data_IF_372248413954
#
_entry.id   IF_372248413954
#
_cell.length_a   1.000
_cell.length_b   1.000
_cell.length_c   1.000
_cell.angle_alpha   90.00
_cell.angle_beta   90.00
_cell.angle_gamma   90.00
#
_symmetry.space_group_name_H-M   'P 1'
#
loop_
_entity.id
_entity.type
_entity.pdbx_description
1 polymer ?
#
# COMPACT_ATOMS: atom_id res chain seq x y z
N UNK A 1 -22.57 19.51 -2.04
CA UNK A 1 -22.61 18.32 -2.59
C UNK A 1 -21.36 18.68 -3.52
N UNK A 2 -20.36 17.28 -3.01
CA UNK A 2 -18.79 17.08 -3.94
C UNK A 2 -18.88 15.77 -4.48
N UNK A 3 -18.16 15.85 -5.49
CA UNK A 3 -17.45 14.63 -6.42
C UNK A 3 -16.28 14.13 -5.56
N UNK A 4 -16.00 12.68 -4.87
CA UNK A 4 -15.16 11.89 -4.60
C UNK A 4 -14.23 11.04 -6.10
N UNK A 5 -13.06 11.41 -5.92
CA UNK A 5 -11.99 10.78 -6.96
C UNK A 5 -11.07 9.72 -5.99
N UNK A 6 -11.23 8.19 -6.09
CA UNK A 6 -10.63 7.19 -5.55
C UNK A 6 -9.23 7.05 -6.46
N UNK A 7 -7.74 6.81 -5.99
CA UNK A 7 -6.71 5.87 -6.69
C UNK A 7 -7.16 5.06 -7.41
N UNK A 8 -8.08 4.05 -7.23
CA UNK A 8 -8.25 2.54 -8.47
C UNK A 8 -9.28 3.12 -9.28
N UNK A 9 -10.44 4.22 -8.97
CA UNK A 9 -11.02 4.63 -9.96
C UNK A 9 -10.44 5.24 -11.26
N UNK A 10 -9.77 6.05 -10.57
CA UNK A 10 -8.53 6.92 -11.79
C UNK A 10 -8.13 5.68 -12.66
N UNK A 11 -7.32 4.68 -12.12
CA UNK A 11 -6.83 3.25 -12.93
C UNK A 11 -7.81 2.99 -13.38
N UNK A 12 -9.20 2.44 -13.25
CA UNK A 12 -9.88 1.42 -13.59
C UNK A 12 -10.48 2.59 -15.15
N UNK A 13 -10.53 3.58 -15.03
CA UNK A 13 -11.10 4.50 -15.84
C UNK A 13 -9.82 4.79 -16.94
N UNK A 14 -8.47 4.65 -16.89
CA UNK A 14 -7.77 4.67 -18.01
C UNK A 14 -7.62 3.39 -18.03
N UNK A 15 -7.83 2.32 -17.23
CA UNK A 15 -7.50 0.50 -18.51
C UNK A 15 -9.31 0.42 -19.05
N UNK A 16 -10.42 0.74 -18.23
CA UNK A 16 -11.84 0.78 -18.64
C UNK A 16 -12.78 1.37 -18.32
N UNK A 17 -13.41 1.98 -19.21
CA UNK A 17 -14.04 3.32 -18.65
C UNK A 17 -14.95 2.27 -18.53
N UNK A 18 -15.97 1.70 -19.24
CA UNK A 18 -17.18 0.80 -18.91
C UNK A 18 -16.75 0.28 -17.36
N UNK A 19 -15.80 -0.66 -17.17
CA UNK A 19 -15.72 -0.87 -15.65
C UNK A 19 -15.83 -0.08 -14.59
N UNK A 20 -15.04 1.17 -15.01
CA UNK A 20 -15.60 2.25 -14.08
C UNK A 20 -16.93 3.29 -13.70
N UNK A 21 -17.08 3.28 -15.25
CA UNK A 21 -18.91 3.69 -15.05
C UNK A 21 -20.07 2.21 -14.52
N UNK A 22 -19.37 1.15 -14.53
CA UNK A 22 -20.44 0.41 -13.55
C UNK A 22 -19.79 0.01 -11.85
N UNK A 23 -18.80 0.23 -11.95
CA UNK A 23 -18.11 0.52 -10.40
C UNK A 23 -18.09 1.21 -9.80
N UNK A 24 -18.23 2.48 -10.21
CA UNK A 24 -17.33 3.79 -9.45
C UNK A 24 -18.86 4.61 -8.63
N UNK A 25 -18.46 4.72 -7.34
CA UNK A 25 -19.56 4.86 -6.42
C UNK A 25 -20.21 6.65 -6.90
N UNK A 26 -20.07 6.96 -7.41
CA UNK A 26 -20.32 8.32 -8.26
C UNK A 26 -20.86 8.07 -9.66
N UNK A 27 -21.23 6.90 -10.02
CA UNK A 27 -22.04 6.08 -11.07
C UNK A 27 -22.71 5.64 -10.88
N UNK A 28 -22.47 4.04 -11.42
CA UNK A 28 -23.49 2.98 -10.84
C UNK A 28 -23.52 2.43 -9.43
N UNK A 29 -22.23 2.58 -8.68
CA UNK A 29 -22.12 1.97 -7.61
C UNK A 29 -22.24 0.21 -7.49
N UNK A 30 -22.39 -0.41 -8.98
CA UNK A 30 -22.34 -2.16 -8.63
C UNK A 30 -21.67 -2.80 -8.25
N UNK A 31 -21.69 -3.36 -7.56
CA UNK A 31 -20.93 -4.50 -7.10
C UNK A 31 -21.19 -5.52 -7.54
N UNK A 32 -20.61 -7.10 -7.43
CA UNK A 32 -21.10 -8.10 -7.75
C UNK A 32 -21.62 -8.87 -6.73
N UNK A 33 -23.12 -9.21 -6.60
CA UNK A 33 -23.61 -9.95 -5.80
C UNK A 33 -23.24 -11.10 -4.87
N UNK A 34 -21.83 -11.65 -5.29
CA UNK A 34 -21.44 -12.32 -4.14
C UNK A 34 -19.84 -12.10 -4.61
N UNK A 35 -18.74 -12.81 -3.54
CA UNK A 35 -17.60 -12.88 -4.28
C UNK A 35 -16.96 -13.04 -4.85
N UNK A 36 -15.97 -12.67 -5.46
CA UNK A 36 -15.20 -13.53 -7.01
C UNK A 36 -14.62 -14.59 -6.60
N UNK A 37 -13.69 -14.65 -5.24
CA UNK A 37 -12.72 -15.23 -4.88
C UNK A 37 -13.28 -15.87 -3.51
N UNK A 38 -12.48 -16.93 -2.66
CA UNK A 38 -12.89 -17.13 -1.27
C UNK A 38 -12.29 -15.87 -0.43
N UNK A 39 -10.42 -15.66 -0.97
CA UNK A 39 -10.16 -14.64 -0.38
C UNK A 39 -9.21 -13.64 -0.82
N UNK A 40 -9.02 -12.44 -0.32
CA UNK A 40 -7.92 -11.67 -0.83
C UNK A 40 -6.80 -11.83 -0.24
N UNK A 41 -5.67 -12.67 -0.19
CA UNK A 41 -4.87 -12.85 0.33
C UNK A 41 -3.48 -11.58 0.58
N UNK A 42 -3.72 -10.20 -0.55
CA UNK A 42 -3.19 -9.39 -0.48
C UNK A 42 -3.70 -8.63 0.81
N UNK A 43 -4.89 -8.29 0.89
CA UNK A 43 -5.87 -7.59 1.61
C UNK A 43 -5.56 -8.13 3.02
N UNK A 44 -5.53 -9.37 3.01
CA UNK A 44 -5.30 -10.07 5.01
C UNK A 44 -3.90 -9.74 5.55
N UNK A 45 -2.99 -9.81 4.43
CA UNK A 45 -1.72 -9.33 5.00
C UNK A 45 -1.38 -8.07 5.01
N UNK A 46 -2.34 -7.34 4.37
CA UNK A 46 -2.47 -5.43 4.90
C UNK A 46 -2.59 -5.19 6.20
N UNK A 47 -3.80 -5.87 6.55
CA UNK A 47 -4.59 -5.68 7.83
C UNK A 47 -3.62 -6.06 8.96
N UNK A 48 -2.68 -7.29 8.90
CA UNK A 48 -1.54 -7.58 9.65
C UNK A 48 -0.45 -6.72 9.73
N UNK A 49 -0.23 -6.28 8.89
CA UNK A 49 0.42 -5.74 8.75
C UNK A 49 0.65 -3.93 9.42
N UNK A 50 -0.74 -3.17 8.94
CA UNK A 50 -1.77 -2.48 10.32
C UNK A 50 -0.97 -2.50 11.66
N UNK A 51 -1.61 -3.57 11.70
CA UNK A 51 -1.36 -4.04 13.38
C UNK A 51 0.11 -4.18 13.69
N UNK A 52 1.40 -4.59 13.04
CA UNK A 52 2.39 -4.64 13.04
C UNK A 52 3.02 -3.52 13.34
N UNK A 53 2.82 -2.02 12.39
CA UNK A 53 2.95 -0.84 12.49
C UNK A 53 2.58 -0.21 13.00
N UNK A 54 1.01 -0.13 14.05
CA UNK A 54 0.55 0.57 14.36
C UNK A 54 1.27 1.41 15.68
N UNK A 55 0.91 2.51 15.24
CA UNK A 55 1.74 3.52 16.42
C UNK A 55 1.30 3.50 17.47
N UNK A 56 0.09 3.13 18.34
CA UNK A 56 -0.29 2.95 19.75
C UNK A 56 0.37 1.59 20.30
N UNK A 57 0.83 0.89 19.46
CA UNK A 57 1.41 -0.31 19.72
C UNK A 57 3.25 -0.13 19.59
N UNK A 58 3.67 1.09 19.49
CA UNK A 58 5.00 1.23 18.88
C UNK A 58 6.29 0.65 19.72
N UNK A 59 6.05 1.35 20.83
CA UNK A 59 6.86 1.02 22.03
C UNK A 59 6.65 -0.57 23.02
N UNK A 60 5.22 -1.12 22.27
CA UNK A 60 5.01 -2.88 23.15
C UNK A 60 5.94 -3.77 22.74
N UNK A 61 6.45 -4.75 23.69
CA UNK A 61 7.20 -5.68 22.97
C UNK A 61 6.71 -6.52 22.05
N UNK A 62 7.68 -6.47 20.98
CA UNK A 62 7.38 -7.23 19.91
C UNK A 62 6.73 -8.78 19.71
N UNK A 63 6.85 -9.64 20.73
CA UNK A 63 6.30 -10.65 21.73
C UNK A 63 5.08 -10.15 21.51
N UNK A 64 4.67 -9.34 22.20
CA UNK A 64 3.09 -9.13 22.15
C UNK A 64 2.24 -8.67 20.33
N UNK A 65 3.20 -7.62 19.85
CA UNK A 65 2.30 -7.56 18.89
C UNK A 65 2.84 -8.84 17.84
N UNK A 66 3.51 -9.16 17.33
CA UNK A 66 3.40 -10.31 16.19
C UNK A 66 2.42 -11.23 16.17
N UNK A 67 2.30 -12.44 17.65
CA UNK A 67 0.81 -12.43 17.79
C UNK A 67 -0.01 -11.71 17.13
N UNK A 68 -0.76 -10.82 17.72
CA UNK A 68 -1.71 -9.69 17.20
C UNK A 68 -1.46 -9.44 15.67
N UNK A 69 -0.34 -9.68 14.75
CA UNK A 69 -0.66 -8.75 13.51
C UNK A 69 -1.48 -10.64 13.25
N UNK A 70 -0.39 -11.62 13.35
CA UNK A 70 -0.57 -12.67 12.72
C UNK A 70 -2.45 -13.12 13.24
N UNK A 71 -3.02 -12.50 14.18
CA UNK A 71 -4.24 -12.53 14.23
C UNK A 71 -5.07 -11.96 13.40
N UNK A 72 -4.47 -10.94 13.02
CA UNK A 72 -5.35 -10.12 12.51
C UNK A 72 -5.56 -10.56 11.18
N UNK A 73 -4.89 -11.42 10.25
CA UNK A 73 -4.18 -12.13 9.26
C UNK A 73 -5.34 -13.35 8.86
N UNK A 74 -5.13 -14.06 10.23
CA UNK A 74 -6.36 -15.27 10.56
C UNK A 74 -7.94 -14.58 10.08
N UNK A 75 -8.03 -13.64 11.23
CA UNK A 75 -9.46 -13.11 11.30
C UNK A 75 -9.91 -12.77 9.63
N UNK A 76 -9.07 -11.55 8.76
CA UNK A 76 -9.22 -11.41 7.76
C UNK A 76 -9.65 -12.49 6.52
N UNK A 77 -8.44 -13.42 6.80
CA UNK A 77 -9.67 -14.60 6.03
C UNK A 77 -10.22 -15.81 6.08
N UNK A 78 -10.65 -15.34 7.59
CA UNK A 78 -11.78 -16.06 7.75
C UNK A 78 -13.06 -15.51 7.61
N UNK A 79 -13.00 -13.99 7.68
CA UNK A 79 -14.60 -13.04 7.55
C UNK A 79 -14.21 -13.50 5.98
N UNK A 80 -13.19 -12.83 5.22
CA UNK A 80 -13.73 -13.27 3.63
C UNK A 80 -14.15 -14.76 3.07
N UNK A 81 -13.27 -15.70 4.01
CA UNK A 81 -14.26 -16.89 3.55
C UNK A 81 -15.71 -17.35 3.60
N UNK A 82 -15.90 -17.13 5.21
CA UNK A 82 -17.49 -16.84 5.41
C UNK A 82 -18.12 -15.75 4.49
N UNK A 83 -17.53 -15.03 4.09
CA UNK A 83 -18.62 -13.93 3.44
C UNK A 83 -18.55 -14.75 2.03
N UNK A 84 -17.86 -15.31 1.48
CA UNK A 84 -18.06 -16.24 0.29
C UNK A 84 -19.15 -17.05 0.61
N UNK A 85 -18.65 -18.04 1.51
CA UNK A 85 -19.85 -19.12 1.80
C UNK A 85 -21.26 -18.76 2.11
N UNK A 86 -21.43 -17.79 2.45
CA UNK A 86 -22.70 -17.39 2.59
C UNK A 86 -23.22 -17.00 1.15
N UNK A 87 -22.68 -17.16 -0.23
CA UNK A 87 -23.70 -17.44 -1.06
C UNK A 87 -23.46 -18.53 -1.84
N UNK A 88 -22.37 -19.19 -1.65
CA UNK A 88 -21.91 -20.52 -2.35
C UNK A 88 -21.27 -21.32 -1.72
N UNK A 89 -21.88 -22.82 -1.94
CA UNK A 89 -21.28 -23.76 -0.91
C UNK A 89 -19.48 -24.00 -1.43
N UNK A 90 -18.56 -24.23 -0.56
CA UNK A 90 -17.19 -24.49 -0.42
C UNK A 90 -16.86 -25.55 -1.00
N UNK A 91 -16.30 -25.88 -2.49
CA UNK A 91 -15.90 -27.19 -2.57
C UNK A 91 -14.62 -27.71 -1.94
N UNK A 92 -14.61 -29.07 -1.62
CA UNK A 92 -13.20 -29.72 -0.62
C UNK A 92 -12.13 -28.99 -1.55
N UNK A 93 -11.71 -28.89 -2.59
CA UNK A 93 -10.63 -27.61 -2.71
C UNK A 93 -10.11 -26.49 -3.13
N UNK A 94 -11.74 -26.02 -2.67
CA UNK A 94 -11.13 -24.70 -2.41
C UNK A 94 -11.09 -24.34 -0.62
N UNK A 95 -11.59 -25.36 0.20
CA UNK A 95 -11.15 -25.50 1.62
C UNK A 95 -9.79 -26.06 1.67
N UNK A 96 -9.01 -26.62 0.71
CA UNK A 96 -8.12 -26.87 1.02
C UNK A 96 -6.56 -25.89 1.09
N UNK A 97 -7.05 -24.93 -0.63
CA UNK A 97 -6.52 -23.97 -0.90
C UNK A 97 -6.68 -22.94 0.40
N UNK A 98 -7.67 -22.42 0.50
CA UNK A 98 -7.73 -21.25 1.61
C UNK A 98 -7.19 -22.30 2.45
N UNK A 99 -6.60 -23.33 3.40
CA UNK A 99 -5.83 -23.30 4.58
C UNK A 99 -4.48 -23.66 4.12
N UNK A 100 -3.96 -24.01 3.16
CA UNK A 100 -2.60 -23.72 2.25
C UNK A 100 -2.28 -22.02 2.54
N UNK A 101 -3.18 -21.55 2.03
CA UNK A 101 -2.95 -20.00 1.69
C UNK A 101 -3.08 -19.78 3.47
N UNK A 102 -3.88 -19.51 4.09
CA UNK A 102 -3.32 -19.02 5.65
C UNK A 102 -1.91 -19.90 6.57
N UNK A 103 -1.71 -21.04 6.11
CA UNK A 103 -0.29 -21.74 6.58
C UNK A 103 0.57 -20.60 5.82
N UNK A 104 0.82 -20.58 4.65
CA UNK A 104 1.74 -20.08 3.82
C UNK A 104 1.99 -17.72 4.43
N UNK A 105 0.33 -17.72 4.69
CA UNK A 105 1.07 -16.25 5.18
C UNK A 105 1.31 -16.16 6.32
N UNK A 106 0.72 -17.18 7.49
CA UNK A 106 1.62 -16.93 8.66
C UNK A 106 2.69 -17.11 8.71
N UNK A 107 3.10 -18.08 7.47
CA UNK A 107 4.91 -18.61 7.68
C UNK A 107 5.68 -17.23 7.17
N UNK A 108 5.06 -16.52 6.14
CA UNK A 108 5.53 -15.39 5.63
C UNK A 108 5.52 -14.31 6.57
N UNK A 109 4.69 -13.87 7.47
CA UNK A 109 4.51 -13.23 8.16
C UNK A 109 5.65 -13.06 9.59
N UNK A 110 5.65 -14.53 9.79
CA UNK A 110 6.66 -14.99 11.19
C UNK A 110 8.02 -14.42 10.10
N UNK A 111 8.68 -14.56 9.42
CA UNK A 111 9.56 -14.29 8.14
C UNK A 111 9.60 -12.86 7.97
N UNK A 112 8.83 -12.39 7.95
CA UNK A 112 9.23 -10.90 7.85
C UNK A 112 9.05 -10.09 9.08
N UNK A 113 8.76 -10.04 10.08
CA UNK A 113 8.82 -9.80 11.44
C UNK A 113 10.41 -9.88 11.47
N UNK A 114 11.01 -11.36 11.77
CA UNK A 114 12.20 -11.71 11.99
C UNK A 114 12.76 -10.85 11.22
N UNK A 115 12.67 -10.48 9.81
CA UNK A 115 13.65 -9.88 9.32
C UNK A 115 13.49 -8.56 9.80
N UNK A 116 12.19 -7.61 9.51
CA UNK A 116 12.01 -6.14 9.83
C UNK A 116 12.41 -6.33 11.20
N UNK A 117 12.58 -6.54 12.16
CA UNK A 117 13.44 -6.28 13.70
C UNK A 117 14.86 -6.10 13.56
N UNK A 118 15.55 -6.40 12.15
CA UNK A 118 16.48 -6.46 11.64
C UNK A 118 17.11 -5.31 10.77
N UNK A 119 16.14 -4.45 10.36
CA UNK A 119 16.15 -3.48 9.51
C UNK A 119 15.27 -2.34 9.55
N UNK A 120 14.63 -2.30 10.38
CA UNK A 120 13.74 -1.45 11.04
C UNK A 120 14.09 -0.24 11.74
N UNK A 121 15.26 0.64 11.31
CA UNK A 121 15.36 1.71 12.28
C UNK A 121 14.49 3.23 11.76
N UNK A 122 12.75 2.87 12.07
CA UNK A 122 11.98 3.93 11.65
C UNK A 122 11.03 3.80 12.73
N UNK A 123 10.48 4.93 12.57
CA UNK A 123 9.13 4.89 13.60
C UNK A 123 7.83 5.27 13.14
N UNK A 124 6.92 4.80 13.55
CA UNK A 124 5.81 4.71 12.87
C UNK A 124 4.59 6.51 12.94
N UNK A 125 4.36 6.92 11.69
CA UNK A 125 3.71 8.42 12.13
C UNK A 125 2.26 7.51 11.77
N UNK A 126 1.60 7.34 11.16
CA UNK A 126 0.16 7.15 10.37
C UNK A 126 0.44 5.27 9.95
N UNK A 127 -0.48 4.73 9.75
CA UNK A 127 -1.05 3.42 9.33
C UNK A 127 -2.33 3.49 8.77
N UNK A 128 -2.49 2.77 7.97
CA UNK A 128 -4.08 2.88 7.47
C UNK A 128 -4.91 4.63 7.50
N UNK A 129 -4.33 5.43 6.91
CA UNK A 129 -4.85 6.71 6.82
C UNK A 129 -5.57 6.91 5.96
N UNK A 130 -7.00 6.90 5.86
CA UNK A 130 -7.92 7.24 5.15
C UNK A 130 -8.41 8.93 5.21
N UNK A 131 -8.58 9.62 3.78
CA UNK A 131 -8.30 11.34 4.39
C UNK A 131 -9.25 11.48 2.84
N UNK A 132 -9.54 12.73 2.60
CA UNK A 132 -9.72 13.29 1.98
C UNK A 132 -9.04 14.81 1.35
N UNK A 133 -9.16 15.45 0.09
CA UNK A 133 -8.16 16.01 0.12
C UNK A 133 -8.88 16.99 -0.90
N UNK A 134 -8.67 18.68 -0.72
CA UNK A 134 -9.13 18.99 -2.06
C UNK A 134 -8.22 19.11 -3.40
N UNK A 135 -8.72 18.59 -4.37
CA UNK A 135 -7.96 18.78 -5.94
C UNK A 135 -7.92 20.41 -5.84
N UNK A 136 -6.67 20.50 -6.32
CA UNK A 136 -6.06 22.21 -6.38
C UNK A 136 -6.54 22.04 -7.95
N UNK A 137 -7.62 23.69 -8.44
CA UNK A 137 -7.21 24.05 -9.75
C UNK A 137 -6.15 24.29 -10.07
N UNK A 138 -5.55 23.57 -11.43
CA UNK A 138 -4.70 23.93 -12.15
C UNK A 138 -4.09 25.23 -12.67
N UNK A 139 -5.51 25.91 -12.61
CA UNK A 139 -5.34 27.40 -13.14
C UNK A 139 -5.14 28.37 -12.16
N UNK A 140 -5.53 28.09 -10.43
CA UNK A 140 -5.41 28.74 -9.60
C UNK A 140 -5.12 27.76 -8.33
N UNK A 141 -4.32 27.67 -8.31
CA UNK A 141 -3.53 26.11 -7.14
C UNK A 141 -4.12 26.66 -5.98
N UNK A 142 -4.61 27.79 -5.39
CA UNK A 142 -4.74 28.46 -4.22
C UNK A 142 -6.29 28.31 -4.08
N UNK A 143 -6.85 27.67 -4.88
CA UNK A 143 -8.58 27.04 -5.44
C UNK A 143 -8.61 25.78 -5.05
N UNK A 144 -9.69 25.36 -5.26
CA UNK A 144 -10.39 23.74 -5.37
C UNK A 144 -10.57 23.96 -6.23
N UNK A 145 -10.35 22.53 -7.49
CA UNK A 145 -11.26 22.12 -8.92
C UNK A 145 -12.69 22.47 -8.64
N UNK A 146 -13.47 22.76 -9.03
CA UNK A 146 -15.11 22.35 -9.52
C UNK A 146 -15.63 21.72 -10.63
N UNK A 147 -16.45 21.30 -10.87
CA UNK A 147 -17.43 21.01 -11.66
C UNK A 147 -18.15 22.04 -12.19
N UNK A 148 -18.38 21.98 -13.45
CA UNK A 148 -19.32 23.22 -14.24
C UNK A 148 -20.31 23.90 -13.39
N UNK A 149 -21.03 22.72 -12.85
CA UNK A 149 -21.97 23.32 -11.96
C UNK A 149 -21.58 23.74 -9.97
N UNK A 150 -20.73 23.64 -10.16
CA UNK A 150 -20.04 24.62 -9.15
C UNK A 150 -19.36 23.45 -7.90
N UNK A 151 -19.40 22.10 -8.17
CA UNK A 151 -19.39 21.30 -7.16
C UNK A 151 -17.75 20.86 -6.88
N UNK A 152 -17.14 20.91 -5.57
CA UNK A 152 -16.08 20.46 -5.59
C UNK A 152 -15.46 19.18 -5.95
N UNK A 153 -14.02 19.25 -6.36
CA UNK A 153 -13.57 17.76 -6.51
C UNK A 153 -12.55 17.54 -5.36
N UNK A 154 -13.06 16.43 -4.48
CA UNK A 154 -11.76 15.57 -3.67
C UNK A 154 -11.46 14.63 -3.76
N UNK A 155 -10.05 14.15 -3.75
CA UNK A 155 -9.13 13.41 -3.86
C UNK A 155 -9.52 12.36 -2.42
N UNK A 156 -10.28 11.07 -2.30
CA UNK A 156 -10.27 10.36 -1.17
C UNK A 156 -9.05 9.42 -1.69
N UNK A 157 -7.79 9.28 -0.48
CA UNK A 157 -6.60 8.56 -0.31
C UNK A 157 -6.40 7.98 0.94
N UNK A 158 -6.59 6.17 0.92
CA UNK A 158 -5.68 5.57 1.77
C UNK A 158 -4.44 5.16 1.77
N UNK A 159 -3.88 5.73 2.72
CA UNK A 159 -2.32 5.47 2.80
C UNK A 159 -2.47 4.41 3.83
N UNK A 160 -0.92 3.41 3.41
CA UNK A 160 -1.01 1.91 4.04
C UNK A 160 0.35 2.86 5.61
N UNK A 161 1.57 3.29 5.17
CA UNK A 161 2.20 3.52 6.28
C UNK A 161 2.86 4.77 5.89
N UNK A 162 2.95 5.71 6.63
CA UNK A 162 4.06 6.47 6.87
C UNK A 162 5.03 6.54 8.14
N UNK A 163 6.07 6.83 7.94
CA UNK A 163 7.38 6.56 9.27
C UNK A 163 8.30 7.75 8.81
N UNK A 164 8.85 8.02 9.93
CA UNK A 164 9.88 8.96 9.67
C UNK A 164 11.13 7.78 10.48
N UNK A 165 12.22 8.19 10.18
CA UNK A 165 13.56 8.13 10.06
C UNK A 165 14.39 8.37 11.10
N UNK A 166 15.63 7.80 11.23
CA UNK A 166 16.78 8.77 12.83
C UNK A 166 17.09 10.47 12.45
N UNK A 167 16.44 10.96 11.26
CA UNK A 167 16.53 12.08 10.76
C UNK A 167 15.18 12.84 10.90
N UNK A 168 14.44 12.00 11.36
CA UNK A 168 13.15 13.08 11.70
C UNK A 168 12.18 13.17 10.16
N UNK A 169 12.39 12.74 8.92
CA UNK A 169 12.78 13.02 7.38
C UNK A 169 11.16 11.61 7.48
N UNK A 170 10.03 12.15 6.79
CA UNK A 170 8.96 11.39 7.06
C UNK A 170 8.75 10.57 5.40
N UNK A 171 8.49 9.49 5.19
CA UNK A 171 8.58 8.51 4.45
C UNK A 171 7.28 7.55 4.36
N UNK A 172 7.17 7.44 2.79
CA UNK A 172 6.02 6.26 2.54
C UNK A 172 6.11 5.06 2.44
N UNK A 173 5.99 4.13 3.14
CA UNK A 173 6.32 2.94 3.10
C UNK A 173 4.59 2.02 2.20
N UNK A 174 5.26 1.42 1.31
CA UNK A 174 4.57 0.39 0.27
C UNK A 174 4.64 -0.87 0.17
N UNK A 175 3.69 -1.44 1.45
CA UNK A 175 4.12 -3.23 1.27
C UNK A 175 3.62 -3.62 -0.18
N UNK A 176 4.45 -4.89 -0.35
CA UNK A 176 3.46 -5.41 -1.88
C UNK A 176 4.02 -6.94 -1.27
N UNK A 177 3.10 -7.58 -1.68
CA UNK A 177 2.84 -9.36 -1.67
C UNK A 177 3.01 -9.65 -2.97
N UNK A 178 3.95 -9.86 -3.30
CA UNK A 178 4.51 -9.98 -5.09
C UNK A 178 5.18 -11.62 -5.31
N UNK A 179 4.79 -12.66 -6.03
CA UNK A 179 5.56 -13.71 -6.50
C UNK A 179 7.14 -13.32 -7.19
N UNK A 180 7.18 -12.27 -7.48
CA UNK A 180 8.38 -11.63 -7.91
C UNK A 180 8.88 -10.40 -7.45
N UNK A 181 10.75 -9.92 -7.39
CA UNK A 181 10.84 -8.66 -7.05
C UNK A 181 10.44 -7.87 -8.22
N UNK A 182 9.74 -6.35 -8.16
CA UNK A 182 9.62 -5.61 -9.04
C UNK A 182 11.31 -4.75 -9.93
N UNK A 183 10.98 -4.79 -10.92
CA UNK A 183 12.53 -3.74 -11.50
C UNK A 183 12.55 -2.35 -11.10
N UNK A 184 13.38 -1.46 -10.58
CA UNK A 184 13.56 -0.86 -10.10
C UNK A 184 12.73 0.62 -10.81
N UNK A 185 13.10 0.46 -12.05
CA UNK A 185 12.50 1.46 -13.06
C UNK A 185 10.97 1.60 -12.99
N UNK A 186 10.29 0.42 -12.85
CA UNK A 186 8.84 0.20 -12.23
C UNK A 186 8.69 0.69 -10.70
N UNK A 187 9.31 0.76 -9.80
CA UNK A 187 8.99 1.26 -8.28
C UNK A 187 9.26 2.78 -8.61
N UNK A 188 10.23 3.05 -9.44
CA UNK A 188 10.71 4.64 -9.71
C UNK A 188 9.47 5.82 -10.62
N UNK A 189 8.24 4.28 -11.30
CA UNK A 189 7.66 5.24 -11.93
C UNK A 189 6.03 4.25 -11.69
N UNK A 190 6.14 3.98 -10.01
CA UNK A 190 5.25 3.98 -9.48
C UNK A 190 3.78 5.15 -9.45
N UNK A 191 2.20 5.05 -9.73
CA UNK A 191 1.97 6.11 -10.24
C UNK A 191 1.09 6.30 -8.80
N UNK A 192 1.08 5.01 -8.01
CA UNK A 192 0.08 5.00 -6.78
C UNK A 192 0.99 5.56 -5.77
N UNK A 193 1.68 5.40 -5.47
CA UNK A 193 3.23 5.87 -4.43
C UNK A 193 3.24 7.69 -4.37
N UNK A 194 3.28 7.64 -5.86
CA UNK A 194 4.09 9.05 -6.08
C UNK A 194 2.45 9.78 -5.49
N UNK A 195 1.18 9.79 -6.20
CA UNK A 195 -0.10 10.38 -6.00
C UNK A 195 -0.39 9.91 -4.47
N UNK A 196 -0.25 8.93 -3.80
CA UNK A 196 -0.43 8.65 -2.26
C UNK A 196 0.55 10.13 -1.24
N UNK A 197 1.87 10.10 -1.82
CA UNK A 197 2.58 11.12 -1.01
C UNK A 197 2.28 12.75 -1.63
N UNK A 198 1.75 12.84 -2.78
CA UNK A 198 1.02 14.32 -3.21
C UNK A 198 0.01 14.24 -2.17
N UNK A 199 -0.40 13.60 -2.24
CA UNK A 199 -1.73 13.78 -1.25
C UNK A 199 -1.82 13.84 0.31
N UNK A 200 -0.64 13.31 0.97
CA UNK A 200 -0.50 13.48 2.17
C UNK A 200 0.41 15.15 2.29
N UNK A 201 1.15 15.44 1.20
CA UNK A 201 1.98 16.61 1.32
C UNK A 201 0.92 17.84 1.27
N UNK A 202 -0.39 18.02 0.76
CA UNK A 202 -1.20 18.31 0.42
C UNK A 202 -2.14 18.55 1.92
N UNK A 203 -2.41 17.15 2.18
CA UNK A 203 -3.19 17.51 3.42
C UNK A 203 -2.75 17.19 4.62
N UNK A 204 -1.33 17.15 5.15
CA UNK A 204 -0.99 16.97 6.29
C UNK A 204 0.12 18.53 6.28
N UNK A 205 0.28 19.08 5.40
CA UNK A 205 1.61 19.72 5.16
C UNK A 205 2.82 19.56 5.57
N UNK A 206 3.23 17.70 5.32
CA UNK A 206 4.44 17.33 5.29
C UNK A 206 5.42 16.96 4.70
N UNK A 207 6.43 17.28 3.87
CA UNK A 207 6.82 16.59 3.13
C UNK A 207 7.04 15.15 2.82
N UNK A 208 7.12 14.50 2.08
CA UNK A 208 7.81 13.11 2.35
C UNK A 208 9.11 13.12 1.35
N UNK A 209 10.12 12.57 1.82
CA UNK A 209 11.46 12.23 1.79
C UNK A 209 11.48 11.41 0.38
N UNK A 210 10.42 10.42 -0.01
CA UNK A 210 10.75 9.02 -0.92
C UNK A 210 9.64 8.36 -0.18
N UNK A 211 9.86 7.06 -0.69
CA UNK A 211 8.98 5.82 -0.97
C UNK A 211 10.20 4.92 -0.56
N UNK A 212 9.55 4.40 0.42
CA UNK A 212 9.82 2.85 1.20
C UNK A 212 9.27 1.41 0.56
N UNK A 213 9.76 0.83 -0.36
CA UNK A 213 8.95 -0.47 -1.33
C UNK A 213 9.52 -1.57 0.05
N UNK A 214 8.96 -2.44 0.87
CA UNK A 214 8.88 -3.44 1.33
C UNK A 214 8.13 -4.42 0.20
N UNK A 215 8.82 -5.37 -0.31
CA UNK A 215 8.82 -6.30 -1.29
C UNK A 215 8.34 -7.70 -0.45
N UNK A 216 7.48 -8.50 -0.52
CA UNK A 216 7.41 -9.69 0.77
C UNK A 216 7.22 -11.23 -0.35
N UNK A 217 7.99 -11.84 -0.97
CA UNK A 217 7.88 -12.81 -1.72
C UNK A 217 7.03 -13.65 -1.62
N UNK A 218 6.09 -13.88 -2.09
CA UNK A 218 5.32 -15.75 -2.39
C UNK A 218 6.18 -16.46 -2.80
N UNK A 219 6.03 -17.74 -2.23
CA UNK A 219 6.47 -19.19 -2.74
C UNK A 219 7.79 -19.29 -2.94
N UNK A 220 8.42 -18.10 -2.13
CA UNK A 220 10.32 -18.69 -1.66
C UNK A 220 10.46 -19.61 -1.13
N UNK A 221 10.03 -20.35 -0.78
CA UNK A 221 10.15 -21.65 0.09
C UNK A 221 10.88 -21.91 1.38
N UNK A 222 11.29 -22.18 2.57
CA UNK A 222 11.43 -22.41 3.56
C UNK A 222 13.34 -21.83 3.01
N UNK A 223 13.38 -21.31 2.25
CA UNK A 223 14.77 -21.14 1.96
C UNK A 223 15.48 -20.31 3.35
N UNK A 224 16.88 -21.17 4.34
CA UNK A 224 16.35 -20.96 5.66
C UNK A 224 17.76 -20.02 6.07
N UNK A 225 17.88 -19.23 5.28
CA UNK A 225 18.72 -18.53 5.05
C UNK A 225 19.03 -16.89 4.53
N UNK A 226 18.46 -15.89 5.40
CA UNK A 226 18.61 -14.68 4.67
C UNK A 226 19.81 -14.09 4.61
N UNK A 227 20.70 -14.20 3.62
CA UNK A 227 22.08 -13.59 3.84
C UNK A 227 21.64 -12.08 3.05
N UNK A 228 21.51 -11.25 3.80
CA UNK A 228 21.01 -9.95 3.96
C UNK A 228 22.32 -9.06 3.08
N UNK A 229 22.12 -9.29 1.75
CA UNK A 229 22.77 -7.98 0.43
C UNK A 229 21.98 -7.15 0.95
N UNK A 230 23.22 -5.48 1.01
CA UNK A 230 22.95 -4.43 1.44
C UNK A 230 23.60 -3.64 -0.05
N UNK A 231 22.89 -2.53 -0.86
CA UNK A 231 23.30 -2.21 -2.13
C UNK A 231 22.88 -0.96 -1.61
N UNK A 232 24.18 -0.16 -2.21
CA UNK A 232 23.56 1.15 -2.46
C UNK A 232 24.03 1.75 -4.12
N UNK A 233 23.13 2.42 -5.14
CA UNK A 233 23.08 3.07 -6.43
C UNK A 233 22.78 4.43 -6.55
N UNK A 234 23.41 4.91 -7.09
CA UNK A 234 23.11 6.59 -7.58
C UNK A 234 21.74 6.46 -8.30
N UNK A 235 20.55 7.02 -8.15
CA UNK A 235 19.29 6.56 -9.26
C UNK A 235 18.87 8.59 -9.14
N UNK A 236 18.04 8.47 -10.33
CA UNK A 236 17.75 10.23 -10.67
C UNK A 236 17.45 11.15 -9.26
N UNK A 237 16.86 10.56 -8.19
CA UNK A 237 16.35 11.23 -6.97
C UNK A 237 17.08 11.50 -6.20
N UNK A 238 18.68 10.88 -6.73
CA UNK A 238 19.18 10.42 -5.56
C UNK A 238 19.82 9.23 -5.15
N UNK A 239 20.78 8.91 -3.90
CA UNK A 239 21.03 7.31 -3.37
C UNK A 239 20.25 6.77 -3.23
N UNK A 240 20.01 5.98 -3.90
CA UNK A 240 18.77 4.48 -3.72
C UNK A 240 19.55 3.37 -3.07
N UNK A 241 19.02 2.82 -1.80
CA UNK A 241 19.53 1.91 -0.85
C UNK A 241 18.77 0.82 -1.00
N UNK A 242 18.87 -0.29 -1.22
CA UNK A 242 18.52 -1.50 -1.22
C UNK A 242 19.12 -2.73 0.39
N UNK A 243 18.07 -3.07 0.41
CA UNK A 243 18.18 -4.46 1.50
C UNK A 243 17.57 -5.41 1.39
N UNK A 244 18.21 -6.65 0.65
CA UNK A 244 17.12 -7.68 0.17
C UNK A 244 18.13 -9.02 0.85
N UNK A 245 17.23 -9.88 0.54
CA UNK A 245 17.25 -11.47 0.62
C UNK A 245 16.57 -12.06 -0.05
N UNK A 246 16.50 -13.50 0.20
CA UNK A 246 15.67 -14.52 -0.78
C UNK A 246 14.03 -14.07 -0.59
N UNK A 247 13.15 -13.66 0.66
CA UNK A 247 12.08 -13.59 0.79
C UNK A 247 11.78 -12.53 0.91
N UNK A 248 13.05 -11.18 1.30
CA UNK A 248 12.27 -9.67 1.20
C UNK A 248 13.04 -9.15 0.67
N UNK A 249 12.77 -7.76 0.08
CA UNK A 249 13.59 -6.49 -0.37
C UNK A 249 12.21 -5.15 0.14
N UNK A 250 13.84 -4.36 1.01
CA UNK A 250 13.39 -2.87 1.24
C UNK A 250 14.19 -2.36 0.03
N UNK A 251 13.28 -1.24 -0.37
CA UNK A 251 14.20 -0.12 -1.96
C UNK A 251 13.57 0.95 -1.30
N UNK A 252 14.58 1.75 -0.75
CA UNK A 252 14.69 3.48 -0.19
C UNK A 252 14.74 4.02 -1.53
N UNK A 253 13.33 5.10 -2.19
CA UNK A 253 13.98 5.70 -3.04
C UNK A 253 13.40 7.57 -2.58
N UNK A 254 14.44 7.82 -2.46
CA UNK A 254 14.43 9.49 -2.26
C UNK A 254 13.63 9.82 -3.55
N UNK A 255 12.69 11.11 -3.18
CA UNK A 255 12.46 11.90 -3.78
C UNK A 255 13.20 13.50 -3.89
N UNK A 256 13.73 13.64 -5.32
CA UNK A 256 14.33 15.19 -5.32
C UNK A 256 13.24 16.55 -5.28
N UNK A 257 13.55 17.48 -5.07
CA UNK A 257 12.34 18.60 -5.35
C UNK A 257 12.75 18.80 -6.67
N UNK A 258 13.52 18.06 -7.63
CA UNK A 258 13.85 18.28 -9.20
C UNK A 258 13.00 17.55 -9.75
N UNK A 259 12.47 16.21 -9.60
CA UNK A 259 11.83 15.80 -10.26
C UNK A 259 10.65 15.70 -10.21
N UNK A 260 9.50 16.59 -8.80
CA UNK A 260 8.86 17.00 -9.03
C UNK A 260 8.28 18.44 -9.67
N UNK A 261 9.48 18.94 -10.07
CA UNK A 261 9.54 20.25 -10.89
C UNK A 261 9.41 19.70 -12.48
N UNK A 262 9.76 18.45 -13.39
CA UNK A 262 10.12 17.84 -14.24
C UNK A 262 8.80 17.46 -14.61
N UNK A 263 7.77 17.85 -14.36
CA UNK A 263 6.58 16.76 -14.39
C UNK A 263 5.32 17.89 -14.90
N UNK A 264 5.12 18.94 -15.19
CA UNK A 264 4.45 19.29 -15.98
C UNK A 264 3.41 20.43 -15.03
N UNK A 265 3.53 21.67 -14.24
CA UNK A 265 2.79 22.37 -14.02
C UNK A 265 3.27 23.63 -15.10
N UNK A 266 2.80 22.96 -16.43
CA UNK A 266 2.43 24.06 -17.65
C UNK A 266 1.18 22.97 -18.88
N UNK A 267 0.03 23.35 -17.96
CA UNK A 267 -1.07 23.50 -18.77
C UNK A 267 -1.19 24.11 -20.27
N UNK A 268 -1.39 23.06 -21.15
CA UNK A 268 -1.28 23.63 -22.52
C UNK A 268 -3.13 23.46 -22.54
#
# INVERSE_FOLDING_TARGET
MYHVIRPWEARLFRECRRAWDLGSRERQDLAPAAPASIFDFDEAMHDALDIYYFPGMWDWSRTIVRPLAVQAFDKAMRRQRDAYAAHRELTDAQQQEWHQHVDEGVALLERYFSWASTVDELTSVQVAALFDITVPDPTRPDAGLCTPDGKGIWFRVRIELVVTDAHERCWLVEHRIVPEFADLNALLLDEQSLTRAWAWEIGFLGRIEGTIYNELRTGAGSETSEQLQVGAMQGPSGLIKQQSGAGFRRTHIPRSSVELAGRGVAVA
#
